data_IF_333670294361
#
_entry.id   IF_333670294361
#
_cell.length_a   1.000
_cell.length_b   1.000
_cell.length_c   1.000
_cell.angle_alpha   90.00
_cell.angle_beta   90.00
_cell.angle_gamma   90.00
#
_symmetry.space_group_name_H-M   'P 1'
#
loop_
_entity.id
_entity.type
_entity.pdbx_description
1 polymer ?
#
# COMPACT_ATOMS: atom_id res chain seq x y z
N UNK A 1 -2.85 -1.75 34.07
CA UNK A 1 -3.46 -1.55 33.17
C UNK A 1 -3.61 -0.43 32.50
N UNK A 2 -3.52 0.11 31.43
CA UNK A 2 -4.31 1.05 30.37
C UNK A 2 -3.58 2.62 30.06
N UNK A 3 -2.65 2.70 29.17
CA UNK A 3 -1.98 4.16 28.90
C UNK A 3 -1.71 4.51 27.41
N UNK A 4 -3.09 2.98 26.70
CA UNK A 4 -2.22 3.24 25.27
C UNK A 4 -3.80 3.89 24.49
N UNK A 5 -4.91 4.46 25.31
CA UNK A 5 -5.99 4.65 24.43
C UNK A 5 -5.92 6.24 24.49
N UNK A 6 -5.22 6.99 24.87
CA UNK A 6 -5.29 8.55 24.90
C UNK A 6 -4.60 9.02 23.70
N UNK A 7 -3.40 8.76 23.27
CA UNK A 7 -2.69 9.00 22.36
C UNK A 7 -3.52 9.06 20.62
N UNK A 8 -4.30 7.92 20.41
CA UNK A 8 -5.30 7.28 19.23
C UNK A 8 -6.33 8.63 19.14
N UNK A 9 -6.83 9.23 20.33
CA UNK A 9 -7.84 9.71 20.63
C UNK A 9 -7.19 11.37 19.84
N UNK A 10 -6.09 11.62 20.71
CA UNK A 10 -5.93 13.25 20.29
C UNK A 10 -5.08 13.46 18.80
N UNK A 11 -4.71 12.23 18.12
CA UNK A 11 -4.39 12.44 16.70
C UNK A 11 -5.65 12.22 16.09
N UNK A 12 -6.53 11.91 15.83
CA UNK A 12 -8.15 11.17 15.76
C UNK A 12 -8.94 13.05 15.80
N UNK A 13 -8.66 13.74 16.71
CA UNK A 13 -9.38 15.08 16.63
C UNK A 13 -9.04 16.35 16.41
N UNK A 14 -7.61 15.71 15.26
CA UNK A 14 -7.10 16.72 14.45
C UNK A 14 -7.71 16.70 12.96
N UNK A 15 -8.07 16.03 12.72
CA UNK A 15 -8.96 15.79 11.13
C UNK A 15 -9.87 14.60 11.14
N UNK A 16 -11.15 15.34 11.90
CA UNK A 16 -12.35 14.24 11.39
C UNK A 16 -12.73 13.83 10.29
N UNK A 17 -12.43 14.39 8.94
CA UNK A 17 -12.40 13.52 7.78
C UNK A 17 -11.44 12.01 7.84
N UNK A 18 -10.26 12.26 8.30
CA UNK A 18 -9.61 11.22 8.47
C UNK A 18 -10.24 9.98 9.11
N UNK A 19 -10.36 10.24 10.66
CA UNK A 19 -10.70 9.57 11.78
C UNK A 19 -11.98 9.18 11.08
N UNK A 20 -13.15 9.60 9.93
CA UNK A 20 -14.27 8.62 10.09
C UNK A 20 -13.62 7.68 8.22
N UNK A 21 -12.62 8.00 7.65
CA UNK A 21 -12.49 6.89 6.86
C UNK A 21 -11.53 5.73 7.50
N UNK A 22 -10.58 6.08 8.76
CA UNK A 22 -9.95 5.34 9.40
C UNK A 22 -10.66 4.47 9.75
N UNK A 23 -12.17 4.55 10.36
CA UNK A 23 -13.59 4.09 11.31
C UNK A 23 -13.63 2.89 10.03
N UNK A 24 -14.41 3.44 8.71
CA UNK A 24 -14.90 3.12 7.84
C UNK A 24 -14.09 1.76 7.55
N UNK A 25 -12.62 1.93 6.99
CA UNK A 25 -11.81 1.07 6.56
C UNK A 25 -11.23 0.01 7.36
N UNK A 26 -11.28 0.12 8.75
CA UNK A 26 -10.93 -0.48 10.18
C UNK A 26 -12.05 -1.77 10.28
N UNK A 27 -13.78 -1.07 9.67
CA UNK A 27 -15.09 -2.09 9.60
C UNK A 27 -15.03 -2.55 8.54
N UNK A 28 -15.20 -2.51 7.53
CA UNK A 28 -15.40 -2.46 6.34
C UNK A 28 -14.23 -2.92 5.49
N UNK A 29 -13.22 -3.25 5.93
CA UNK A 29 -12.73 -4.07 4.71
C UNK A 29 -13.01 -5.44 4.17
N UNK A 30 -12.34 -5.58 3.02
CA UNK A 30 -12.72 -6.64 2.11
C UNK A 30 -11.37 -7.46 1.91
N UNK A 31 -10.07 -6.73 1.95
CA UNK A 31 -8.78 -7.04 1.59
C UNK A 31 -8.74 -8.66 2.04
N UNK A 32 -8.18 -9.59 1.63
CA UNK A 32 -7.45 -10.64 2.11
C UNK A 32 -5.97 -11.19 1.53
N UNK A 33 -5.19 -11.68 1.95
CA UNK A 33 -4.26 -12.06 1.13
C UNK A 33 -4.33 -13.71 0.91
N UNK A 34 -5.15 -13.49 -0.05
CA UNK A 34 -5.79 -15.34 -0.40
C UNK A 34 -5.40 -15.30 -1.78
N UNK A 35 -5.04 -16.49 -2.23
CA UNK A 35 -5.17 -16.82 -4.06
C UNK A 35 -6.46 -16.62 -5.09
N UNK A 36 -7.58 -16.91 -4.53
CA UNK A 36 -8.80 -16.65 -4.74
C UNK A 36 -9.41 -15.30 -4.67
N UNK A 37 -8.68 -14.64 -3.43
CA UNK A 37 -8.80 -12.60 -3.65
C UNK A 37 -7.91 -12.08 -4.53
N UNK A 38 -6.76 -12.84 -4.89
CA UNK A 38 -5.81 -12.38 -5.65
C UNK A 38 -6.17 -12.46 -7.33
N UNK A 39 -7.22 -13.48 -7.69
CA UNK A 39 -7.46 -13.98 -8.79
C UNK A 39 -9.30 -13.29 -8.91
N UNK A 40 -9.78 -12.63 -8.49
CA UNK A 40 -10.76 -12.22 -8.36
C UNK A 40 -10.84 -10.75 -8.76
N UNK A 41 -9.57 -10.14 -8.35
CA UNK A 41 -9.31 -8.86 -8.65
C UNK A 41 -9.13 -8.82 -10.24
N UNK A 42 -9.34 -9.54 -11.29
CA UNK A 42 -9.18 -9.43 -12.88
C UNK A 42 -10.82 -9.00 -13.16
N UNK A 43 -11.50 -9.50 -12.19
CA UNK A 43 -12.97 -9.17 -12.47
C UNK A 43 -14.03 -8.19 -11.77
N UNK A 44 -13.20 -7.65 -11.19
CA UNK A 44 -14.21 -6.95 -9.52
C UNK A 44 -14.04 -5.89 -11.13
N UNK A 45 -14.86 -4.84 -10.77
CA UNK A 45 -15.36 -3.22 -11.23
C UNK A 45 -14.01 -2.80 -11.64
N UNK A 46 -13.63 -1.72 -12.48
CA UNK A 46 -12.53 -0.66 -12.22
C UNK A 46 -12.50 -0.02 -11.01
N UNK A 47 -14.18 0.77 -10.85
CA UNK A 47 -13.81 1.30 -9.74
C UNK A 47 -14.78 1.01 -8.42
N UNK A 48 -14.49 -0.58 -8.47
CA UNK A 48 -14.26 -0.98 -7.09
C UNK A 48 -13.53 -0.71 -6.19
N UNK A 49 -13.50 -0.47 -4.66
CA UNK A 49 -12.30 -0.17 -3.70
C UNK A 49 -12.43 -1.63 -3.28
N UNK A 50 -10.29 -1.47 -3.20
CA UNK A 50 -10.22 -2.99 -2.04
C UNK A 50 -9.74 -2.04 -0.68
N UNK A 51 -10.20 -2.37 -0.04
CA UNK A 51 -10.72 -1.70 1.52
C UNK A 51 -9.73 -2.70 2.63
N UNK A 52 -9.47 -1.93 3.54
CA UNK A 52 -8.93 -2.34 5.14
C UNK A 52 -7.54 -3.27 4.43
N UNK A 53 -7.00 -3.50 6.03
CA UNK A 53 -5.59 -4.22 6.42
C UNK A 53 -5.67 -5.74 6.02
N UNK A 54 -4.87 -6.12 5.51
CA UNK A 54 -4.54 -7.46 4.76
C UNK A 54 -4.01 -8.47 6.38
N UNK A 55 -3.62 -8.28 6.77
CA UNK A 55 -2.99 -9.19 8.40
C UNK A 55 -3.43 -8.76 9.46
N UNK A 56 -3.00 -8.04 10.19
CA UNK A 56 -3.51 -7.17 11.31
C UNK A 56 -4.40 -5.78 11.29
N UNK A 57 -5.05 -5.51 12.55
CA UNK A 57 -5.85 -3.73 13.07
C UNK A 57 -4.87 -3.07 12.29
N UNK A 58 -5.80 -2.33 11.26
CA UNK A 58 -5.56 -1.09 11.01
C UNK A 58 -4.85 0.34 12.48
N UNK A 59 -3.98 0.91 12.95
CA UNK A 59 -3.49 1.65 13.81
C UNK A 59 -4.01 3.25 13.34
N UNK A 60 -4.27 4.25 13.85
CA UNK A 60 -4.36 5.55 13.50
C UNK A 60 -3.52 6.12 13.44
N UNK A 61 -2.51 6.14 14.30
CA UNK A 61 -1.42 7.33 14.03
C UNK A 61 -0.58 6.93 12.83
N UNK A 62 -0.17 5.39 12.21
CA UNK A 62 0.16 5.01 11.36
C UNK A 62 -0.59 5.24 10.19
N UNK A 63 -1.81 5.09 10.35
CA UNK A 63 -2.07 5.83 9.30
C UNK A 63 -2.01 6.98 8.65
N UNK A 64 -2.26 7.64 9.34
CA UNK A 64 -2.33 9.25 9.55
C UNK A 64 -0.78 9.87 8.98
N UNK A 65 -0.17 9.08 9.32
CA UNK A 65 1.65 9.31 8.97
C UNK A 65 1.34 8.67 7.18
N UNK A 66 0.88 7.84 6.66
CA UNK A 66 0.78 6.92 5.52
C UNK A 66 0.06 7.82 4.73
N UNK A 67 -0.75 8.36 4.83
CA UNK A 67 -1.75 9.29 4.11
C UNK A 67 -1.15 10.31 3.84
N UNK A 68 -0.63 11.02 4.97
CA UNK A 68 0.28 12.73 4.53
C UNK A 68 1.46 12.03 3.74
N UNK A 69 2.12 11.03 4.19
CA UNK A 69 3.31 10.44 3.42
C UNK A 69 3.14 10.55 1.83
N UNK A 70 2.01 9.69 1.35
CA UNK A 70 1.50 9.47 -0.19
C UNK A 70 1.50 10.49 -0.47
N UNK A 71 1.26 11.64 -0.29
CA UNK A 71 0.29 13.05 -0.77
C UNK A 71 1.49 13.65 -1.13
N UNK A 72 2.97 13.56 -1.37
CA UNK A 72 3.41 13.91 -2.11
C UNK A 72 4.03 13.59 -3.61
N UNK A 73 3.62 11.98 -3.49
CA UNK A 73 3.05 11.20 -4.91
C UNK A 73 2.25 11.40 -5.36
N UNK A 74 1.25 12.35 -5.29
CA UNK A 74 0.05 12.50 -6.05
C UNK A 74 -0.13 12.99 -7.22
N UNK A 75 0.74 13.20 -7.99
CA UNK A 75 0.97 13.31 -9.38
C UNK A 75 0.61 12.24 -10.21
N UNK A 76 1.26 10.90 -9.50
CA UNK A 76 1.50 9.81 -10.07
C UNK A 76 0.30 8.91 -9.82
N UNK A 77 -0.50 9.05 -10.88
CA UNK A 77 -1.72 8.20 -10.98
C UNK A 77 -1.73 6.86 -10.40
N UNK A 78 -1.14 6.46 -10.60
CA UNK A 78 -0.77 4.60 -10.43
C UNK A 78 -0.38 4.29 -8.52
N UNK A 79 -0.19 5.56 -8.24
CA UNK A 79 0.39 5.58 -6.76
C UNK A 79 -1.08 5.55 -5.76
N UNK A 80 -1.43 4.84 -5.07
CA UNK A 80 -2.74 5.01 -4.39
C UNK A 80 -2.66 6.10 -3.33
N UNK A 81 -3.60 7.36 -3.36
CA UNK A 81 -3.75 8.01 -1.95
C UNK A 81 -3.89 7.51 -0.48
N UNK A 82 -4.40 6.46 -0.60
CA UNK A 82 -4.90 5.54 0.81
C UNK A 82 -4.08 4.21 0.64
N UNK A 83 -3.46 4.20 1.49
CA UNK A 83 -3.16 3.04 1.47
C UNK A 83 -4.09 1.40 1.63
N UNK A 84 -5.07 2.34 2.48
CA UNK A 84 -5.80 1.25 2.94
C UNK A 84 -7.24 1.27 1.62
N UNK A 85 -7.48 1.95 0.67
CA UNK A 85 -8.54 2.43 0.37
C UNK A 85 -8.12 2.40 -1.52
N UNK A 86 -7.62 1.17 -2.18
CA UNK A 86 -7.27 1.21 -3.33
C UNK A 86 -7.98 0.47 -4.44
N UNK A 87 -8.31 1.08 -5.39
CA UNK A 87 -9.09 1.04 -6.96
C UNK A 87 -8.84 -0.13 -7.66
N UNK A 88 -9.60 -1.09 -7.59
CA UNK A 88 -9.29 -2.58 -8.43
C UNK A 88 -8.59 -2.24 -9.84
N UNK A 89 -9.07 -1.18 -10.71
CA UNK A 89 -8.52 -0.57 -11.81
C UNK A 89 -6.97 -0.09 -11.64
N UNK A 90 -6.70 0.07 -10.60
CA UNK A 90 -5.04 0.66 -10.37
C UNK A 90 -4.18 -1.41 -10.14
N UNK A 91 -5.00 -1.97 -9.63
CA UNK A 91 -4.28 -3.04 -9.26
C UNK A 91 -4.30 -4.00 -10.62
N UNK A 92 -5.56 -4.05 -10.80
CA UNK A 92 -5.55 -4.65 -12.55
C UNK A 92 -4.48 -4.28 -13.48
N UNK A 93 -3.75 -3.00 -13.63
CA UNK A 93 -2.38 -2.22 -14.02
C UNK A 93 -1.37 -2.30 -13.67
N UNK A 94 -1.10 -2.42 -12.46
CA UNK A 94 0.07 -2.71 -11.66
C UNK A 94 0.34 -4.53 -11.95
N UNK A 95 -0.55 -5.11 -11.50
CA UNK A 95 -0.17 -6.81 -11.53
C UNK A 95 0.87 -7.16 -12.46
N UNK A 96 0.23 -6.94 -14.05
CA UNK A 96 0.76 -7.72 -15.17
C UNK A 96 2.73 -7.07 -15.17
N UNK A 97 3.35 -5.76 -14.34
CA UNK A 97 4.29 -4.89 -14.45
C UNK A 97 4.81 -5.68 -13.35
N UNK A 98 4.51 -6.57 -12.95
CA UNK A 98 5.08 -7.78 -11.36
C UNK A 98 5.87 -8.68 -12.50
N UNK A 99 5.59 -8.97 -13.48
CA UNK A 99 6.02 -10.22 -14.12
C UNK A 99 7.46 -9.71 -15.39
N UNK A 100 6.68 -8.04 -15.50
CA UNK A 100 7.80 -7.29 -16.41
C UNK A 100 9.50 -7.72 -16.15
N UNK A 101 10.29 -7.43 -17.18
CA UNK A 101 11.61 -7.98 -16.67
C UNK A 101 12.11 -6.38 -16.69
N UNK A 102 13.05 -6.30 -15.83
CA UNK A 102 14.07 -5.33 -16.03
C UNK A 102 14.75 -5.12 -16.47
N UNK A 103 15.64 -4.17 -17.15
CA UNK A 103 16.82 -4.17 -17.78
C UNK A 103 18.22 -4.84 -16.65
N UNK A 104 18.98 -4.27 -16.42
CA UNK A 104 20.29 -4.89 -15.72
C UNK A 104 20.51 -3.87 -15.64
N UNK A 105 20.22 -2.75 -15.70
CA UNK A 105 20.44 -1.26 -15.11
C UNK A 105 19.39 -0.96 -14.10
N UNK A 106 18.12 -1.31 -14.25
CA UNK A 106 17.26 -1.13 -13.65
C UNK A 106 16.72 -1.94 -12.44
N UNK A 107 17.28 -2.98 -12.45
CA UNK A 107 17.29 -4.31 -11.65
C UNK A 107 17.85 -4.05 -10.56
N UNK A 108 18.83 -3.28 -10.08
CA UNK A 108 19.58 -2.63 -8.97
C UNK A 108 18.75 -2.01 -8.24
N UNK A 109 18.17 -1.05 -8.56
CA UNK A 109 17.20 -0.32 -7.57
C UNK A 109 16.05 -1.05 -7.60
N UNK A 110 15.30 -2.04 -8.13
CA UNK A 110 14.11 -2.92 -7.16
C UNK A 110 14.72 -4.13 -6.16
N UNK A 111 16.34 -4.49 -6.63
CA UNK A 111 16.15 -4.92 -5.24
C UNK A 111 17.35 -4.53 -4.37
N UNK A 112 17.54 -3.05 -4.41
CA UNK A 112 17.90 -2.31 -3.40
C UNK A 112 16.67 -2.04 -2.10
N UNK A 113 15.15 -1.61 -3.20
CA UNK A 113 14.25 -2.24 -2.43
C UNK A 113 13.38 -3.12 -1.64
N UNK A 114 14.01 -4.44 -2.26
CA UNK A 114 13.90 -5.65 -1.26
C UNK A 114 14.74 -5.79 -0.30
N UNK A 115 15.50 -5.19 -0.68
CA UNK A 115 16.71 -5.51 0.81
C UNK A 115 16.06 -4.24 2.13
N UNK A 116 15.80 -2.89 1.68
CA UNK A 116 15.80 -1.97 2.72
C UNK A 116 14.81 -1.75 3.02
N UNK A 117 13.48 -2.02 2.26
CA UNK A 117 12.04 -1.77 3.00
C UNK A 117 11.61 -2.85 4.49
N UNK A 118 10.89 -2.44 4.93
CA UNK A 118 10.24 -2.29 6.20
C UNK A 118 10.13 -3.71 6.09
N UNK A 119 9.14 -4.59 5.24
CA UNK A 119 8.54 -5.92 4.99
C UNK A 119 9.83 -7.08 4.28
N UNK A 120 11.11 -6.27 4.03
CA UNK A 120 11.90 -6.77 3.03
C UNK A 120 11.27 -7.16 1.79
N UNK A 121 10.53 -6.57 1.24
CA UNK A 121 9.75 -5.98 -0.20
C UNK A 121 8.37 -5.68 -0.14
N UNK A 122 7.41 -5.56 -1.04
CA UNK A 122 6.59 -4.59 -1.43
C UNK A 122 5.43 -5.05 -0.23
N UNK A 123 5.11 -6.12 1.00
CA UNK A 123 4.06 -6.28 1.39
C UNK A 123 4.64 -7.07 2.74
N UNK A 124 4.15 -7.42 3.60
CA UNK A 124 4.35 -8.65 4.86
C UNK A 124 4.39 -10.39 3.88
N UNK A 125 3.13 -10.58 2.96
CA UNK A 125 2.60 -11.48 2.33
C UNK A 125 3.09 -11.20 0.89
N UNK A 126 3.20 -12.51 0.02
CA UNK A 126 3.77 -12.65 -1.28
C UNK A 126 2.01 -12.88 -2.15
N UNK A 127 0.80 -12.11 -1.86
CA UNK A 127 -0.22 -12.09 -2.20
C UNK A 127 -0.63 -11.15 -2.98
N UNK A 128 -1.83 -11.04 -3.57
CA UNK A 128 -2.47 -9.73 -4.61
C UNK A 128 -1.46 -8.25 -4.15
N UNK A 129 -1.42 -7.65 -3.12
CA UNK A 129 -0.48 -6.95 -2.87
C UNK A 129 0.94 -6.44 -3.12
N UNK A 130 1.77 -8.15 -2.66
CA UNK A 130 2.72 -8.01 -3.38
C UNK A 130 2.84 -7.51 -4.50
N UNK A 131 1.91 -8.49 -5.61
CA UNK A 131 2.04 -8.21 -7.11
C UNK A 131 1.89 -7.00 -7.42
N UNK A 132 0.65 -6.31 -6.92
CA UNK A 132 0.12 -4.95 -7.29
C UNK A 132 1.00 -3.76 -6.76
N UNK A 133 2.17 -4.14 -5.95
CA UNK A 133 3.42 -2.93 -5.12
C UNK A 133 4.39 -3.53 -5.86
N UNK A 134 4.48 -4.64 -5.81
CA UNK A 134 6.00 -5.35 -7.05
C UNK A 134 6.04 -4.62 -8.45
N UNK A 135 4.57 -5.08 -8.89
CA UNK A 135 4.20 -3.99 -10.30
C UNK A 135 4.20 -2.77 -10.03
N UNK A 136 3.95 -1.95 -9.57
CA UNK A 136 4.16 -0.54 -9.19
C UNK A 136 5.75 -0.34 -9.36
N UNK A 137 6.61 -0.74 -8.26
CA UNK A 137 7.43 -0.47 -8.36
C UNK A 137 8.17 -0.39 -9.63
N UNK A 138 8.12 -1.47 -10.25
CA UNK A 138 8.85 -2.22 -11.37
C UNK A 138 8.35 -0.85 -12.85
N UNK A 139 6.97 -0.59 -12.40
CA UNK A 139 6.16 0.87 -12.81
C UNK A 139 6.79 2.30 -12.92
N UNK A 140 7.39 2.59 -11.73
CA UNK A 140 7.97 3.59 -11.26
C UNK A 140 9.47 3.50 -11.97
N UNK A 141 9.99 2.51 -11.39
CA UNK A 141 11.35 2.37 -12.06
C UNK A 141 11.87 3.02 -13.49
N UNK A 142 10.80 2.23 -14.16
CA UNK A 142 10.49 1.84 -15.85
C UNK A 142 10.14 3.31 -16.53
N UNK A 143 9.04 3.57 -15.95
CA UNK A 143 8.12 5.11 -16.41
C UNK A 143 8.69 6.24 -16.12
N UNK A 144 8.88 6.26 -14.74
CA UNK A 144 9.33 7.62 -13.89
C UNK A 144 10.45 7.87 -13.24
N UNK A 145 11.22 6.82 -13.43
CA UNK A 145 12.87 6.97 -13.65
C UNK A 145 13.54 6.95 -11.84
N UNK A 146 12.44 6.19 -10.90
CA UNK A 146 12.56 6.30 -9.86
C UNK A 146 13.58 5.63 -9.33
N UNK A 147 14.78 5.95 -8.00
CA UNK A 147 15.57 5.09 -7.42
C UNK A 147 14.93 4.40 -6.27
N UNK A 148 16.48 3.15 -6.11
CA UNK A 148 15.65 2.73 -4.44
C UNK A 148 15.49 3.04 -3.36
N UNK A 149 15.70 4.29 -2.91
CA UNK A 149 15.04 4.54 -2.01
C UNK A 149 13.37 5.33 -1.91
N UNK A 150 14.00 5.66 -3.37
CA UNK A 150 11.80 6.19 -4.05
C UNK A 150 10.91 5.36 -3.40
N UNK A 151 11.29 3.89 -4.13
CA UNK A 151 10.82 2.79 -4.05
C UNK A 151 10.71 2.41 -2.52
N UNK A 152 11.43 2.42 -1.51
CA UNK A 152 11.50 1.95 -0.53
C UNK A 152 10.54 2.68 0.35
N UNK A 153 10.48 3.78 0.16
CA UNK A 153 9.58 4.70 0.58
C UNK A 153 8.29 4.83 0.24
N UNK A 154 8.31 4.32 -1.40
CA UNK A 154 6.71 4.35 -1.62
C UNK A 154 6.23 2.95 -0.40
N UNK A 155 6.73 2.01 -0.78
CA UNK A 155 6.15 0.67 -0.01
C UNK A 155 5.86 0.35 1.47
N UNK A 156 6.80 1.58 2.30
CA UNK A 156 6.75 1.49 4.02
C UNK A 156 5.54 2.25 3.95
N UNK A 157 5.50 3.44 3.15
CA UNK A 157 4.11 4.39 3.21
C UNK A 157 3.07 3.74 2.81
N UNK A 158 3.04 2.70 1.62
CA UNK A 158 1.75 1.87 1.42
C UNK A 158 1.24 0.83 1.78
N UNK A 159 2.22 0.37 2.90
CA UNK A 159 1.56 -1.22 3.45
C UNK A 159 0.47 -0.96 4.06
N UNK A 160 0.15 -1.81 3.71
CA UNK A 160 -1.42 -2.45 3.58
C UNK A 160 -1.41 -3.66 5.25
N UNK A 161 -0.88 -4.14 5.58
CA UNK A 161 -0.41 -4.89 6.68
C UNK A 161 -0.92 -5.20 7.81
N UNK A 162 -1.35 -3.56 8.41
CA UNK A 162 -2.02 -3.29 9.24
C UNK A 162 -0.98 -2.86 10.47
N UNK A 163 -1.28 -2.38 11.70
CA UNK A 163 -0.99 -1.58 12.53
C UNK A 163 -0.08 -2.33 13.99
N UNK A 164 0.23 -3.45 14.26
CA UNK A 164 1.36 -4.24 14.92
C UNK A 164 2.29 -5.11 14.10
N UNK A 165 3.19 -5.01 13.84
CA UNK A 165 4.81 -5.17 14.28
C UNK A 165 5.58 -4.28 14.47
#
# INVERSE_FOLDING_TARGET
>A
MGFLKDTDLAIAAEDPALASRFKDLSENGNSTCSAKFTESIATMPSTSLIKGSCCSPMEMKRYVEQVNGLARYRDIAMIPSDPYDIPAGIAQKMMPYYDMKLTSTEQPTYDYAMANSEEKGPCCCQCWRWKVYGGLAKYLIHEHGFNGKQIVDVWNLSDGCGGAM
#
